data_IF_372655653526
#
_entry.id   IF_372655653526
#
_cell.length_a   1.000
_cell.length_b   1.000
_cell.length_c   1.000
_cell.angle_alpha   90.00
_cell.angle_beta   90.00
_cell.angle_gamma   90.00
#
_symmetry.space_group_name_H-M   'P 1'
#
loop_
_entity.id
_entity.type
_entity.pdbx_description
1 polymer ?
#
# COMPACT_ATOMS: atom_id res chain seq x y z
N UNK A 1 16.82 -13.70 -22.49
CA UNK A 1 18.38 -13.65 -21.60
C UNK A 1 18.68 -12.09 -21.69
N UNK A 2 17.89 -12.09 -20.26
CA UNK A 2 17.73 -10.53 -19.65
C UNK A 2 18.86 -10.89 -18.85
N UNK A 3 19.86 -9.62 -18.80
CA UNK A 3 20.89 -9.61 -17.37
C UNK A 3 20.46 -9.36 -16.26
N UNK A 4 20.86 -10.13 -14.81
CA UNK A 4 20.86 -9.73 -13.79
C UNK A 4 21.03 -8.11 -13.62
N UNK A 5 20.32 -7.49 -13.56
CA UNK A 5 20.52 -5.72 -13.01
C UNK A 5 19.61 -5.74 -11.30
N UNK A 6 20.74 -6.50 -10.71
CA UNK A 6 20.37 -5.78 -9.32
C UNK A 6 21.19 -4.42 -9.60
N UNK A 7 20.45 -3.08 -9.07
CA UNK A 7 21.10 -1.56 -8.89
C UNK A 7 20.55 -1.32 -7.73
N UNK A 8 21.61 -1.50 -6.66
CA UNK A 8 21.86 -0.20 -5.92
C UNK A 8 22.38 1.49 -6.81
N UNK A 9 21.95 2.29 -6.53
CA UNK A 9 22.60 3.86 -7.01
C UNK A 9 22.51 4.04 -5.80
N UNK A 10 24.45 4.62 -5.71
CA UNK A 10 25.10 5.36 -5.11
C UNK A 10 24.31 7.26 -5.48
N UNK A 11 24.32 7.73 -4.07
CA UNK A 11 24.61 9.26 -4.18
C UNK A 11 25.55 10.00 -2.94
N UNK A 12 26.94 9.74 -3.14
CA UNK A 12 27.63 10.57 -2.23
C UNK A 12 27.49 11.61 -1.06
N UNK A 13 27.57 10.98 0.06
CA UNK A 13 28.62 11.66 0.97
C UNK A 13 28.44 11.48 2.62
N UNK A 14 30.19 11.21 2.49
CA UNK A 14 30.78 10.86 4.14
C UNK A 14 29.91 11.08 5.38
N UNK A 15 30.00 9.62 6.04
CA UNK A 15 30.53 9.69 7.04
C UNK A 15 31.65 7.92 7.65
N UNK A 16 32.48 8.63 8.11
CA UNK A 16 33.65 7.41 8.11
C UNK A 16 33.10 6.45 8.77
N UNK A 17 33.26 4.64 8.46
CA UNK A 17 33.50 3.55 8.61
C UNK A 17 34.46 2.90 8.77
N UNK A 18 35.15 2.78 9.76
CA UNK A 18 36.23 2.00 10.02
C UNK A 18 35.67 0.48 9.73
N UNK A 19 36.81 -0.08 8.56
CA UNK A 19 37.47 -1.67 8.05
C UNK A 19 36.63 -2.51 9.00
N UNK A 20 35.81 -2.82 8.78
CA UNK A 20 34.89 -4.14 8.61
C UNK A 20 36.00 -5.26 8.34
N UNK A 21 36.76 -6.05 8.55
CA UNK A 21 37.57 -7.19 8.25
C UNK A 21 36.57 -7.69 8.57
N UNK A 22 36.27 -8.55 6.96
CA UNK A 22 35.24 -9.61 6.70
C UNK A 22 36.19 -10.41 7.26
N UNK A 23 35.41 -11.25 8.22
CA UNK A 23 35.96 -12.80 9.02
C UNK A 23 34.76 -13.75 7.42
N UNK A 24 35.71 -14.23 6.78
CA UNK A 24 35.04 -15.95 6.15
C UNK A 24 34.24 -16.17 7.64
N UNK A 25 33.03 -16.40 7.46
CA UNK A 25 32.13 -16.74 8.00
C UNK A 25 30.72 -17.15 7.52
N UNK A 26 30.53 -19.05 7.43
CA UNK A 26 29.29 -19.12 6.92
C UNK A 26 27.95 -18.45 7.63
N UNK A 27 26.89 -18.43 6.93
CA UNK A 27 25.53 -18.29 8.14
C UNK A 27 24.60 -19.14 8.38
N UNK A 28 24.70 -19.81 9.78
CA UNK A 28 24.07 -21.01 10.45
C UNK A 28 22.68 -20.61 11.53
N UNK A 29 23.35 -19.69 12.12
CA UNK A 29 22.21 -19.15 13.04
C UNK A 29 20.28 -18.76 12.46
N UNK A 30 20.17 -18.47 10.58
CA UNK A 30 19.15 -17.84 10.35
C UNK A 30 18.43 -19.32 9.63
N UNK A 31 17.72 -19.84 9.96
CA UNK A 31 16.77 -20.52 9.12
C UNK A 31 16.87 -20.21 7.77
N UNK A 32 17.07 -21.14 6.59
CA UNK A 32 16.83 -20.82 5.24
C UNK A 32 15.65 -20.18 4.60
N UNK A 33 16.00 -19.25 4.34
CA UNK A 33 14.57 -18.40 3.14
C UNK A 33 13.92 -17.39 3.78
N UNK A 34 14.74 -17.17 5.10
CA UNK A 34 14.51 -16.08 6.32
C UNK A 34 15.06 -14.46 6.14
N UNK A 35 14.11 -13.69 6.18
CA UNK A 35 14.71 -12.31 5.73
C UNK A 35 14.89 -12.21 7.30
N UNK A 36 15.94 -11.29 7.99
CA UNK A 36 16.53 -11.17 9.43
C UNK A 36 17.50 -10.47 9.60
N UNK A 37 17.90 -9.77 10.58
CA UNK A 37 18.83 -9.15 10.79
C UNK A 37 20.40 -9.84 11.58
N UNK A 38 20.25 -11.34 11.75
CA UNK A 38 21.36 -11.83 12.35
C UNK A 38 22.39 -12.97 11.40
N UNK A 39 22.33 -12.28 10.62
CA UNK A 39 23.53 -12.97 9.39
C UNK A 39 25.05 -12.97 9.85
N UNK A 40 25.62 -13.18 11.37
CA UNK A 40 27.02 -13.30 11.63
C UNK A 40 27.82 -11.53 10.76
N UNK A 41 27.17 -10.33 11.21
CA UNK A 41 27.10 -9.66 10.58
C UNK A 41 27.69 -9.18 8.97
N UNK A 42 27.23 -10.56 8.38
CA UNK A 42 27.78 -10.58 6.38
C UNK A 42 27.38 -9.07 6.08
N UNK A 43 25.97 -8.26 6.69
CA UNK A 43 25.94 -7.02 6.06
C UNK A 43 25.99 -5.80 7.02
N UNK A 44 26.21 -4.84 6.67
CA UNK A 44 26.01 -3.51 7.56
C UNK A 44 25.42 -3.16 8.35
N UNK A 45 25.94 -2.23 8.83
CA UNK A 45 24.58 -0.81 9.88
C UNK A 45 23.21 -0.78 8.57
N UNK A 46 22.05 -1.11 9.19
CA UNK A 46 21.26 -0.57 8.23
C UNK A 46 20.61 -1.62 7.11
N UNK A 47 21.75 -2.69 6.71
CA UNK A 47 21.21 -3.74 6.05
C UNK A 47 20.60 -5.57 6.45
N UNK A 48 19.10 -5.53 6.27
CA UNK A 48 19.06 -6.69 6.55
C UNK A 48 19.08 -7.55 5.70
N UNK A 49 19.28 -8.95 6.28
CA UNK A 49 19.56 -10.38 5.51
C UNK A 49 19.06 -11.45 5.20
N UNK A 50 19.19 -12.10 4.45
CA UNK A 50 18.56 -13.29 3.81
C UNK A 50 19.67 -14.36 3.70
N UNK A 51 19.30 -15.50 4.33
CA UNK A 51 19.93 -16.74 4.16
C UNK A 51 19.59 -17.50 2.75
N UNK A 52 20.41 -18.21 1.79
CA UNK A 52 19.54 -18.63 1.04
C UNK A 52 19.27 -20.09 0.96
N UNK A 53 18.54 -20.71 -0.01
CA UNK A 53 18.40 -22.07 0.18
C UNK A 53 19.19 -23.16 0.36
N UNK A 54 20.36 -23.10 -0.80
CA UNK A 54 21.30 -23.80 -1.70
C UNK A 54 22.66 -23.88 -0.54
N UNK A 55 23.21 -24.68 -0.84
CA UNK A 55 24.72 -24.65 -0.13
C UNK A 55 25.65 -23.67 -0.10
N UNK A 56 25.54 -22.20 -0.78
CA UNK A 56 26.12 -21.08 -0.38
C UNK A 56 25.78 -20.60 0.80
N UNK A 57 26.88 -20.79 1.34
CA UNK A 57 27.26 -19.80 3.29
C UNK A 57 26.82 -18.65 3.30
N UNK A 58 27.09 -17.88 2.22
CA UNK A 58 27.07 -16.48 2.06
C UNK A 58 25.45 -15.22 2.20
N UNK A 59 25.09 -15.08 3.21
CA UNK A 59 23.89 -14.15 3.00
C UNK A 59 24.05 -13.50 2.48
N UNK A 60 22.84 -12.71 1.68
CA UNK A 60 22.60 -11.56 0.71
C UNK A 60 21.64 -10.21 1.40
N UNK A 61 22.25 -9.39 1.50
CA UNK A 61 22.08 -8.12 2.38
C UNK A 61 20.86 -7.25 1.24
N UNK A 62 19.98 -6.55 2.20
CA UNK A 62 19.17 -6.06 1.74
C UNK A 62 18.78 -4.84 2.27
N UNK A 63 19.11 -3.47 1.60
CA UNK A 63 18.97 -2.09 1.89
C UNK A 63 18.88 -0.92 1.36
N UNK A 64 18.08 0.02 0.54
CA UNK A 64 18.27 1.01 -0.40
C UNK A 64 17.75 2.20 0.34
N UNK A 65 18.60 2.77 0.79
CA UNK A 65 18.19 4.39 0.85
C UNK A 65 18.84 4.44 2.47
N UNK A 66 19.23 5.78 3.01
CA UNK A 66 19.93 6.20 4.20
C UNK A 66 18.47 6.23 5.18
N UNK A 67 17.36 6.21 5.06
CA UNK A 67 16.65 6.18 6.21
C UNK A 67 15.34 5.35 6.19
N UNK A 68 16.00 4.35 4.56
CA UNK A 68 14.57 3.47 3.96
C UNK A 68 15.30 2.00 4.06
N UNK A 69 13.98 1.02 4.19
CA UNK A 69 14.77 -0.45 4.19
C UNK A 69 13.72 -0.73 2.91
N UNK A 70 13.77 -0.87 1.66
CA UNK A 70 13.10 -1.50 0.61
C UNK A 70 13.34 -3.39 0.57
N UNK A 71 12.95 -3.87 0.79
CA UNK A 71 12.69 -5.67 0.46
C UNK A 71 11.15 -5.63 -0.68
N UNK A 72 12.21 -6.48 -1.84
CA UNK A 72 11.23 -7.09 -2.53
C UNK A 72 11.26 -8.53 -2.89
N UNK A 73 10.17 -9.04 -3.04
CA UNK A 73 9.43 -9.99 -2.92
C UNK A 73 9.64 -11.02 -4.60
N UNK A 74 10.37 -11.48 -5.14
CA UNK A 74 9.99 -11.90 -6.39
C UNK A 74 8.55 -13.07 -6.61
N UNK A 75 8.15 -13.02 -7.61
CA UNK A 75 7.21 -13.98 -8.14
C UNK A 75 8.21 -15.24 -8.35
N UNK A 76 7.17 -16.36 -8.44
CA UNK A 76 7.95 -17.73 -8.64
C UNK A 76 7.90 -17.03 -10.25
N UNK A 77 9.05 -17.76 -10.57
CA UNK A 77 9.69 -17.67 -11.74
C UNK A 77 8.60 -18.23 -13.06
N UNK A 78 7.67 -19.49 -12.80
CA UNK A 78 6.83 -20.36 -13.57
C UNK A 78 6.05 -19.72 -13.89
N UNK A 79 5.56 -18.88 -12.86
CA UNK A 79 4.72 -17.73 -12.74
C UNK A 79 4.47 -16.33 -13.66
N UNK A 80 5.63 -15.93 -13.44
CA UNK A 80 6.93 -14.96 -14.37
C UNK A 80 6.44 -15.48 -15.61
N UNK A 81 6.62 -16.81 -16.38
CA UNK A 81 6.76 -17.48 -17.38
C UNK A 81 5.49 -16.99 -18.03
N UNK A 82 4.61 -17.84 -17.30
CA UNK A 82 3.08 -17.69 -18.03
C UNK A 82 2.78 -15.74 -18.30
N UNK A 83 3.03 -15.22 -17.45
CA UNK A 83 2.64 -13.77 -17.84
C UNK A 83 3.50 -12.85 -18.72
N UNK A 84 4.54 -13.63 -18.81
CA UNK A 84 5.60 -13.12 -20.16
C UNK A 84 4.52 -13.87 -21.72
N UNK A 85 4.55 -14.82 -21.47
CA UNK A 85 3.78 -15.87 -22.41
C UNK A 85 2.56 -15.52 -22.57
N UNK A 86 1.84 -14.83 -22.04
CA UNK A 86 0.20 -13.86 -22.61
C UNK A 86 0.21 -13.02 -21.45
N UNK A 87 1.07 -11.57 -22.10
CA UNK A 87 0.60 -10.32 -21.38
C UNK A 87 -0.75 -9.93 -21.39
N UNK A 88 -1.13 -9.13 -20.56
CA UNK A 88 -2.61 -9.20 -21.12
C UNK A 88 -2.58 -7.85 -21.42
N UNK A 89 -3.13 -8.02 -22.79
CA UNK A 89 -3.78 -7.68 -24.04
C UNK A 89 -3.26 -6.13 -23.84
N UNK A 90 -3.95 -5.50 -23.18
CA UNK A 90 -3.98 -4.24 -23.17
C UNK A 90 -3.38 -3.44 -21.48
N UNK A 91 -2.79 -2.69 -21.74
CA UNK A 91 -2.61 -1.40 -20.63
C UNK A 91 -3.50 -0.55 -20.25
N UNK A 92 -4.69 -1.22 -20.00
CA UNK A 92 -5.73 -0.54 -19.60
C UNK A 92 -5.57 -0.25 -18.11
N UNK A 93 -5.49 1.16 -17.71
CA UNK A 93 -5.69 1.87 -16.96
C UNK A 93 -6.30 1.36 -15.62
N UNK A 94 -6.18 0.38 -14.58
CA UNK A 94 -6.76 0.40 -13.66
C UNK A 94 -7.88 0.12 -13.09
N UNK A 95 -8.87 -0.23 -14.00
CA UNK A 95 -9.96 -0.68 -13.25
C UNK A 95 -10.59 -1.91 -13.77
N UNK A 96 -10.38 -3.16 -12.89
CA UNK A 96 -11.28 -4.18 -13.26
C UNK A 96 -10.73 -5.66 -13.25
N UNK A 97 -9.40 -5.83 -14.25
CA UNK A 97 -9.85 -7.41 -14.56
C UNK A 97 -9.05 -7.82 -12.98
N UNK A 98 -9.90 -8.68 -12.09
CA UNK A 98 -9.73 -9.46 -11.29
C UNK A 98 -9.40 -10.31 -11.62
N UNK A 99 -7.83 -10.79 -11.26
CA UNK A 99 -7.26 -12.51 -11.60
C UNK A 99 -6.75 -13.25 -10.62
N UNK A 100 -7.84 -12.86 -9.58
CA UNK A 100 -7.25 -13.68 -8.09
C UNK A 100 -7.80 -14.95 -8.34
N UNK A 101 -8.29 -15.53 -9.52
CA UNK A 101 -8.89 -16.76 -9.52
C UNK A 101 -7.54 -17.28 -10.48
N UNK A 102 -6.45 -16.48 -11.16
CA UNK A 102 -5.88 -16.99 -11.72
C UNK A 102 -4.47 -17.01 -10.61
N UNK A 103 -4.22 -16.12 -10.38
CA UNK A 103 -2.82 -15.65 -9.25
C UNK A 103 -2.88 -15.32 -8.01
N UNK A 104 -3.74 -16.09 -7.67
CA UNK A 104 -3.98 -15.58 -5.94
C UNK A 104 -2.75 -15.49 -5.07
N UNK A 105 -1.98 -16.29 -5.34
CA UNK A 105 -0.66 -16.16 -4.71
C UNK A 105 0.78 -16.82 -5.70
N UNK A 106 1.44 -16.02 -5.58
CA UNK A 106 2.80 -16.81 -6.57
C UNK A 106 4.23 -16.03 -5.58
N UNK A 107 4.54 -16.42 -4.36
CA UNK A 107 5.85 -16.46 -3.92
C UNK A 107 6.76 -17.35 -4.43
N UNK A 108 8.19 -17.03 -4.84
CA UNK A 108 8.72 -17.83 -4.83
C UNK A 108 9.44 -19.10 -3.52
N UNK A 109 10.23 -19.91 -3.62
CA UNK A 109 10.74 -20.29 -2.47
C UNK A 109 11.69 -19.32 -2.11
N UNK A 110 12.01 -18.70 -2.71
CA UNK A 110 13.11 -17.36 -2.36
C UNK A 110 13.24 -16.91 -0.98
N UNK A 111 11.81 -16.79 -0.27
CA UNK A 111 11.77 -15.65 0.77
C UNK A 111 10.29 -16.71 0.66
N UNK A 112 10.10 -17.18 2.52
CA UNK A 112 9.16 -17.88 3.12
C UNK A 112 8.86 -16.94 4.36
N UNK A 113 9.58 -16.06 4.56
CA UNK A 113 9.30 -15.49 5.91
C UNK A 113 10.38 -13.91 6.46
N UNK A 114 9.50 -13.20 6.66
CA UNK A 114 10.05 -11.97 7.21
C UNK A 114 9.94 -12.28 8.73
N UNK A 115 11.30 -12.45 9.83
CA UNK A 115 11.65 -12.32 11.34
C UNK A 115 11.58 -10.94 11.77
N UNK A 116 11.91 -10.89 12.61
CA UNK A 116 11.81 -9.58 13.52
C UNK A 116 13.39 -9.34 12.89
N UNK A 117 13.00 -7.80 12.53
CA UNK A 117 13.92 -6.42 12.22
C UNK A 117 14.16 -6.00 12.95
N UNK A 118 15.44 -6.05 13.50
CA UNK A 118 16.43 -4.98 14.23
C UNK A 118 17.09 -3.97 13.04
N UNK A 119 16.37 -2.97 13.05
CA UNK A 119 16.87 -1.68 12.64
C UNK A 119 17.70 -0.60 13.17
N UNK A 120 18.51 0.34 12.35
CA UNK A 120 19.16 1.43 12.93
C UNK A 120 18.37 2.29 13.09
N UNK A 121 19.17 3.02 13.79
CA UNK A 121 17.73 4.42 14.56
C UNK A 121 17.56 5.25 13.47
N UNK A 122 18.75 5.84 12.25
CA UNK A 122 18.58 6.00 11.02
C UNK A 122 17.21 5.82 10.14
N UNK A 123 17.02 4.68 10.23
CA UNK A 123 15.57 3.71 9.25
C UNK A 123 14.93 4.38 9.93
N UNK A 124 13.54 5.09 9.01
CA UNK A 124 12.41 5.98 9.64
C UNK A 124 11.29 5.28 8.54
N UNK A 125 11.97 4.67 7.67
CA UNK A 125 10.54 3.88 6.90
C UNK A 125 10.76 1.98 6.45
N UNK A 126 9.97 1.47 6.02
CA UNK A 126 10.07 0.05 5.58
C UNK A 126 9.45 0.54 4.16
N UNK A 127 9.57 -0.56 3.35
CA UNK A 127 8.69 -1.28 2.36
C UNK A 127 8.88 -2.82 1.61
N UNK A 128 7.71 -3.37 2.04
CA UNK A 128 7.52 -4.65 1.91
C UNK A 128 6.60 -5.06 0.52
N UNK A 129 7.27 -5.37 -0.56
CA UNK A 129 6.63 -5.51 -1.87
C UNK A 129 6.57 -6.97 -2.40
N UNK A 130 5.72 -7.50 -2.89
CA UNK A 130 5.79 -8.57 -3.72
C UNK A 130 6.11 -8.06 -5.03
N UNK A 131 7.22 -8.72 -6.00
CA UNK A 131 7.18 -8.48 -7.26
C UNK A 131 8.95 -8.18 -7.72
N UNK A 132 9.41 -7.92 -8.87
CA UNK A 132 10.57 -7.76 -9.20
C UNK A 132 10.92 -6.24 -9.70
N UNK A 133 9.19 -5.76 -10.19
CA UNK A 133 9.41 -3.74 -10.62
C UNK A 133 8.71 -3.41 -9.80
N UNK A 134 8.86 -2.42 -9.86
CA UNK A 134 7.81 -1.20 -9.49
C UNK A 134 6.96 -0.51 -9.77
N UNK A 135 6.69 -1.13 -11.39
CA UNK A 135 5.93 -0.91 -12.93
C UNK A 135 5.00 -1.69 -12.76
N UNK A 136 3.85 -1.33 -12.04
CA UNK A 136 2.09 -2.31 -12.56
C UNK A 136 1.97 -2.36 -11.37
N UNK A 137 0.83 -1.87 -10.55
CA UNK A 137 -0.17 -3.03 -9.93
C UNK A 137 -0.49 -3.74 -10.57
N UNK A 138 -0.56 -4.85 -10.45
CA UNK A 138 -1.71 -5.74 -10.97
C UNK A 138 -2.81 -6.13 -9.91
N UNK A 139 -3.85 -5.96 -9.67
CA UNK A 139 -4.62 -6.03 -8.58
C UNK A 139 -4.95 -7.67 -8.80
N UNK A 140 -4.73 -7.85 -7.53
CA UNK A 140 -4.43 -9.54 -6.78
C UNK A 140 -3.58 -9.99 -7.23
N UNK A 141 -1.96 -9.76 -7.88
CA UNK A 141 -1.19 -10.31 -8.05
C UNK A 141 -0.52 -10.12 -6.49
N UNK A 142 -0.24 -11.22 -6.29
CA UNK A 142 0.67 -10.97 -4.80
C UNK A 142 1.44 -12.31 -4.31
N UNK A 143 2.30 -12.00 -3.55
CA UNK A 143 3.56 -12.97 -3.10
C UNK A 143 3.04 -13.58 -1.40
N UNK A 144 3.41 -14.47 -1.24
CA UNK A 144 2.80 -15.04 -0.06
C UNK A 144 4.12 -15.21 1.13
N UNK A 145 3.96 -15.05 1.97
CA UNK A 145 5.08 -14.38 3.12
C UNK A 145 4.30 -14.38 4.23
N UNK A 146 5.28 -15.05 5.37
CA UNK A 146 5.10 -15.35 6.51
C UNK A 146 5.56 -13.93 7.17
N UNK A 147 5.01 -13.42 8.19
CA UNK A 147 5.66 -12.28 9.24
C UNK A 147 5.33 -12.43 10.77
N UNK A 148 6.74 -12.16 10.77
CA UNK A 148 7.18 -12.84 12.45
C UNK A 148 6.14 -11.91 13.42
N UNK A 149 6.09 -12.91 14.67
CA UNK A 149 5.18 -12.07 15.75
C UNK A 149 6.14 -11.00 16.56
N UNK A 150 7.44 -10.52 16.08
CA UNK A 150 8.35 -9.75 16.74
C UNK A 150 8.50 -8.72 15.04
N UNK A 151 8.08 -9.16 14.23
CA UNK A 151 8.58 -8.14 12.98
C UNK A 151 8.67 -6.73 12.96
N UNK A 152 7.89 -5.74 13.69
CA UNK A 152 8.45 -3.95 13.54
C UNK A 152 8.66 -3.68 15.17
N UNK A 153 8.01 -4.37 15.89
CA UNK A 153 7.36 -4.31 17.32
C UNK A 153 8.52 -3.74 18.02
N UNK A 154 9.67 -3.80 17.95
CA UNK A 154 11.25 -2.97 18.77
C UNK A 154 11.15 -1.72 18.20
N UNK A 155 10.45 -1.13 16.92
CA UNK A 155 10.71 -0.38 15.71
C UNK A 155 10.46 1.25 16.06
N UNK A 156 10.68 1.41 16.90
CA UNK A 156 9.76 2.90 17.45
C UNK A 156 10.49 4.21 16.65
N UNK A 157 11.41 3.99 15.76
CA UNK A 157 11.88 5.20 14.97
C UNK A 157 10.86 4.86 13.90
N UNK A 158 10.29 3.63 13.54
CA UNK A 158 9.46 4.07 12.05
C UNK A 158 8.45 4.94 12.45
N UNK A 159 8.16 5.71 11.56
CA UNK A 159 7.21 6.35 11.19
C UNK A 159 5.88 6.27 10.34
N UNK A 160 6.76 5.30 8.76
CA UNK A 160 5.72 5.22 7.72
C UNK A 160 6.46 3.49 7.07
N UNK A 161 5.78 2.82 7.10
CA UNK A 161 5.91 1.10 6.41
C UNK A 161 5.00 1.37 5.06
N UNK A 162 5.22 0.48 3.90
CA UNK A 162 4.34 0.10 3.19
C UNK A 162 4.80 -1.36 2.72
N UNK A 163 3.55 -2.10 2.62
CA UNK A 163 3.16 -3.76 2.51
C UNK A 163 2.51 -3.74 1.17
N UNK A 164 2.75 -4.10 0.40
CA UNK A 164 1.87 -3.94 -0.87
C UNK A 164 2.20 -5.19 -2.01
N UNK A 165 1.23 -5.46 -2.41
CA UNK A 165 1.50 -6.97 -3.52
C UNK A 165 1.81 -8.24 -2.72
N UNK A 166 1.24 -8.21 -1.32
CA UNK A 166 1.67 -8.78 -0.36
C UNK A 166 -0.11 -9.88 -0.20
N UNK A 167 -0.10 -11.53 -0.17
CA UNK A 167 -1.30 -11.81 0.64
C UNK A 167 -1.72 -11.76 1.94
N UNK A 168 -2.16 -10.71 2.58
CA UNK A 168 -2.65 -10.39 3.60
C UNK A 168 -4.16 -10.59 4.40
N UNK A 169 -4.51 -11.07 3.72
CA UNK A 169 -6.54 -11.85 3.59
C UNK A 169 -6.57 -12.13 4.87
N UNK A 170 -5.33 -13.37 5.60
CA UNK A 170 -5.45 -13.87 6.94
C UNK A 170 -4.62 -13.48 7.77
N UNK A 171 -3.56 -12.44 7.36
CA UNK A 171 -2.76 -12.21 8.16
C UNK A 171 -2.25 -10.54 8.66
N UNK A 172 -3.66 -9.83 8.10
CA UNK A 172 -3.75 -8.46 8.91
C UNK A 172 -3.44 -8.61 10.20
N UNK A 173 -4.13 -9.37 11.01
CA UNK A 173 -4.54 -9.31 12.22
C UNK A 173 -2.63 -9.40 13.00
N UNK A 174 -2.16 -10.25 12.21
CA UNK A 174 -0.84 -10.67 13.01
C UNK A 174 0.29 -9.54 12.54
N UNK A 175 0.15 -8.73 11.37
CA UNK A 175 0.86 -7.64 11.06
C UNK A 175 0.74 -6.83 11.93
N UNK A 176 -0.85 -5.93 12.07
CA UNK A 176 -1.17 -4.95 13.30
C UNK A 176 -0.54 -5.00 14.41
N UNK A 177 -0.69 -6.43 15.05
CA UNK A 177 -0.20 -6.41 16.26
C UNK A 177 1.13 -6.13 16.45
N UNK A 178 2.28 -6.15 15.47
CA UNK A 178 3.76 -6.33 15.44
C UNK A 178 3.67 -5.21 14.35
N UNK A 179 2.99 -4.11 14.32
CA UNK A 179 3.83 -2.44 14.21
C UNK A 179 3.75 -1.68 15.77
N UNK A 180 5.02 -0.96 15.64
CA UNK A 180 4.92 0.05 16.06
C UNK A 180 3.71 1.15 16.33
N UNK A 181 4.00 1.81 17.74
CA UNK A 181 2.72 2.81 17.91
C UNK A 181 3.02 4.32 17.53
N UNK A 182 4.57 3.93 16.85
CA UNK A 182 4.87 5.34 16.33
C UNK A 182 4.48 5.99 14.80
N UNK A 183 3.91 4.62 14.08
CA UNK A 183 3.74 4.81 12.80
C UNK A 183 2.47 6.42 12.47
N UNK A 184 2.80 6.70 11.79
CA UNK A 184 2.19 7.94 11.05
C UNK A 184 1.49 7.43 9.94
N UNK A 185 1.81 7.03 9.03
CA UNK A 185 1.88 6.66 7.64
C UNK A 185 1.79 4.78 7.61
N UNK A 186 0.33 4.31 7.10
CA UNK A 186 0.58 2.55 6.22
C UNK A 186 0.09 2.51 4.80
N UNK A 187 1.04 2.39 3.95
CA UNK A 187 0.22 1.81 2.67
C UNK A 187 -0.27 0.22 2.42
N UNK A 188 -1.18 0.10 2.43
CA UNK A 188 -1.61 -1.74 2.50
C UNK A 188 -2.22 -1.41 1.04
N UNK A 189 -1.83 -1.16 -0.21
CA UNK A 189 -2.56 -1.50 -1.40
C UNK A 189 -1.70 -2.55 -1.99
N UNK A 190 -2.60 -3.32 -2.70
CA UNK A 190 -2.77 -4.47 -3.27
C UNK A 190 -2.79 -5.75 -2.39
N UNK A 191 -3.14 -6.04 -1.10
CA UNK A 191 -2.72 -6.95 -0.59
C UNK A 191 -4.32 -8.17 0.21
N UNK A 192 -5.34 -8.10 -0.97
CA UNK A 192 -6.31 -9.30 -1.18
C UNK A 192 -7.61 -8.82 -0.14
N UNK A 193 -7.29 -7.75 0.78
CA UNK A 193 -8.04 -7.04 2.19
C UNK A 193 -9.49 -6.87 1.39
N UNK A 194 -10.10 -8.08 2.26
CA UNK A 194 -11.70 -7.85 2.06
C UNK A 194 -12.50 -6.95 2.98
N UNK A 195 -12.13 -6.78 4.46
CA UNK A 195 -12.26 -5.92 5.27
C UNK A 195 -11.76 -4.52 5.31
N UNK A 196 -12.13 -3.56 6.18
CA UNK A 196 -11.38 -2.46 6.82
C UNK A 196 -10.52 -2.80 7.80
N UNK A 197 -8.99 -2.92 7.84
CA UNK A 197 -8.23 -3.29 9.01
C UNK A 197 -8.33 -2.38 10.43
N UNK A 198 -9.73 -3.02 11.07
CA UNK A 198 -9.79 -3.08 11.97
C UNK A 198 -8.55 -3.18 13.41
N UNK A 199 -8.13 -3.85 13.20
CA UNK A 199 -6.95 -4.04 14.29
C UNK A 199 -5.65 -2.67 14.07
N UNK A 200 -5.64 -1.69 13.35
CA UNK A 200 -4.44 -1.06 13.07
C UNK A 200 -5.42 0.53 13.40
N UNK A 201 -6.51 -0.10 14.29
CA UNK A 201 -7.24 1.24 15.23
C UNK A 201 -6.07 1.59 16.68
N UNK A 202 -5.62 0.40 16.78
CA UNK A 202 -5.02 0.64 18.14
C UNK A 202 -3.74 1.41 17.73
N UNK A 203 -3.00 2.11 16.85
CA UNK A 203 -2.41 2.44 16.09
C UNK A 203 -2.96 4.48 16.04
N UNK A 204 -2.95 5.01 17.45
CA UNK A 204 -3.44 6.19 17.44
C UNK A 204 -2.83 7.09 16.98
N UNK A 205 -1.82 6.74 16.39
CA UNK A 205 -0.85 8.30 15.98
C UNK A 205 -1.27 8.30 14.50
N UNK A 206 -2.13 7.26 13.85
CA UNK A 206 -2.17 7.25 12.48
C UNK A 206 -2.98 8.18 11.23
N UNK A 207 -2.00 9.02 10.78
CA UNK A 207 -2.80 9.99 9.42
C UNK A 207 -2.83 9.81 8.62
N UNK A 208 -2.19 8.68 7.80
CA UNK A 208 -2.40 8.60 6.18
C UNK A 208 -2.33 6.92 6.05
N UNK A 209 -3.57 6.64 5.71
CA UNK A 209 -4.08 4.81 5.29
C UNK A 209 -3.86 4.97 3.62
N UNK A 210 -3.25 3.72 3.32
CA UNK A 210 -3.78 3.56 1.55
C UNK A 210 -4.07 2.35 1.62
N UNK A 211 -5.14 2.25 1.57
CA UNK A 211 -6.06 0.92 0.76
C UNK A 211 -6.53 0.58 -0.47
N UNK A 212 -5.92 1.07 -1.26
CA UNK A 212 -6.25 0.95 -2.93
C UNK A 212 -6.14 -0.13 -3.15
N UNK A 213 -6.93 -0.98 -4.32
CA UNK A 213 -6.73 -1.69 -4.88
C UNK A 213 -7.16 -3.39 -3.79
N UNK A 214 -7.48 -3.05 -3.11
CA UNK A 214 -8.21 -4.32 -2.16
C UNK A 214 -9.99 -4.70 -2.30
N UNK A 215 -10.25 -5.88 -2.33
CA UNK A 215 -11.32 -6.06 -2.25
C UNK A 215 -12.64 -5.51 -1.18
N UNK A 216 -12.40 -4.64 -0.65
CA UNK A 216 -13.02 -4.02 0.61
C UNK A 216 -14.66 -3.90 0.14
N UNK A 217 -15.23 -4.29 0.82
CA UNK A 217 -16.82 -4.54 0.13
C UNK A 217 -17.49 -2.86 0.76
N UNK A 218 -17.39 -2.91 1.84
CA UNK A 218 -17.91 -1.52 2.77
C UNK A 218 -17.39 -1.49 4.14
N UNK A 219 -17.08 -0.06 4.23
CA UNK A 219 -17.09 0.75 5.13
C UNK A 219 -17.61 1.00 6.16
N UNK A 220 -18.05 0.41 7.44
CA UNK A 220 -18.74 0.88 8.59
C UNK A 220 -18.32 1.74 9.77
N UNK A 221 -19.31 2.23 10.95
CA UNK A 221 -19.49 3.22 11.97
C UNK A 221 -18.23 2.51 13.25
N UNK A 222 -17.73 1.20 12.92
CA UNK A 222 -16.65 0.95 13.93
C UNK A 222 -15.33 1.40 14.14
N UNK A 223 -14.57 2.18 13.22
CA UNK A 223 -12.95 2.84 13.47
C UNK A 223 -12.61 4.10 13.97
N UNK A 224 -12.70 3.86 15.09
CA UNK A 224 -11.74 4.76 15.91
C UNK A 224 -10.55 5.15 14.91
N UNK A 225 -10.39 5.57 14.10
CA UNK A 225 -8.59 6.38 13.92
C UNK A 225 -9.01 8.41 13.65
N UNK A 226 -8.72 8.65 14.85
CA UNK A 226 -9.35 10.63 15.60
C UNK A 226 -8.27 10.88 14.55
N UNK A 227 -7.08 10.40 15.06
CA UNK A 227 -5.86 11.70 13.72
C UNK A 227 -5.94 11.32 12.35
N UNK A 228 -6.89 10.48 11.71
CA UNK A 228 -6.87 10.15 10.24
C UNK A 228 -7.20 11.33 9.31
N UNK A 229 -6.03 11.65 8.71
CA UNK A 229 -6.09 13.18 7.63
C UNK A 229 -6.68 12.33 6.11
N UNK A 230 -5.85 11.06 5.71
CA UNK A 230 -5.90 11.16 4.42
C UNK A 230 -5.98 9.08 4.70
N UNK A 231 -7.39 9.20 3.61
CA UNK A 231 -7.66 7.98 4.11
C UNK A 231 -7.82 7.49 1.80
N UNK A 232 -6.72 6.95 1.64
CA UNK A 232 -7.56 5.52 -0.12
C UNK A 232 -7.74 4.90 -0.05
N UNK A 233 -9.25 4.36 -0.58
CA UNK A 233 -9.73 3.35 -0.49
C UNK A 233 -10.26 2.96 -2.08
N UNK A 234 -9.56 3.59 -3.53
CA UNK A 234 -9.27 3.37 -5.02
C UNK A 234 -9.49 2.01 -5.06
N UNK A 235 -9.99 1.58 -6.16
CA UNK A 235 -9.86 0.49 -6.57
C UNK A 235 -10.57 -0.74 -6.18
N UNK A 236 -11.54 -0.43 -5.15
CA UNK A 236 -11.47 -1.80 -4.09
C UNK A 236 -13.69 -1.72 -4.32
N UNK A 237 -14.10 -2.76 -4.22
CA UNK A 237 -15.79 -2.86 -4.32
C UNK A 237 -16.94 -2.42 -2.93
N UNK A 238 -15.94 -1.16 -2.74
CA UNK A 238 -17.03 -0.43 -1.69
C UNK A 238 -18.30 -0.33 -2.84
N UNK A 239 -19.49 -0.57 -1.41
CA UNK A 239 -20.58 -0.53 -2.09
C UNK A 239 -21.76 0.52 -1.43
N UNK A 240 -20.98 0.11 0.08
CA UNK A 240 -21.08 1.30 1.06
C UNK A 240 -20.15 1.74 1.97
N UNK A 241 -20.26 3.26 2.84
CA UNK A 241 -19.15 3.83 3.14
C UNK A 241 -20.05 5.03 4.17
N UNK A 242 -20.10 4.42 5.54
CA UNK A 242 -21.16 4.98 6.22
C UNK A 242 -19.77 5.51 7.94
N UNK A 243 -18.58 4.86 8.16
CA UNK A 243 -17.49 5.43 8.71
C UNK A 243 -17.61 7.13 8.71
N UNK A 244 -17.16 7.67 9.84
CA UNK A 244 -16.66 9.04 10.02
C UNK A 244 -15.69 8.59 10.62
N UNK A 245 -14.11 9.83 10.05
CA UNK A 245 -13.05 10.26 10.32
C UNK A 245 -12.77 11.87 10.71
N UNK A 246 -12.94 11.96 11.83
CA UNK A 246 -13.24 13.75 12.34
C UNK A 246 -12.70 14.23 11.80
N UNK A 247 -11.00 14.26 11.19
CA UNK A 247 -9.71 14.94 10.83
C UNK A 247 -9.19 14.55 9.17
N UNK A 248 -10.99 13.86 8.69
CA UNK A 248 -10.14 13.57 7.05
C UNK A 248 -10.09 14.81 6.18
N UNK A 249 -8.87 15.11 5.66
CA UNK A 249 -8.75 16.46 4.77
C UNK A 249 -9.07 16.10 3.14
N UNK A 250 -8.40 14.31 3.17
CA UNK A 250 -8.60 13.80 1.69
C UNK A 250 -9.08 11.89 1.88
N UNK A 251 -9.59 12.52 1.15
CA UNK A 251 -10.38 10.65 0.88
C UNK A 251 -10.74 10.80 -0.84
N UNK A 252 -10.28 9.30 -0.64
CA UNK A 252 -10.13 8.86 -2.29
C UNK A 252 -11.20 7.64 -2.19
N UNK A 253 -12.20 7.53 -3.07
CA UNK A 253 -13.49 6.27 -3.32
C UNK A 253 -13.20 6.42 -4.86
N UNK A 254 -12.41 6.76 -5.42
CA UNK A 254 -12.51 6.25 -7.13
C UNK A 254 -12.48 4.55 -7.24
N UNK A 255 -13.15 4.04 -8.30
CA UNK A 255 -12.83 3.25 -9.10
C UNK A 255 -13.40 2.00 -8.09
N UNK A 256 -15.10 2.21 -7.69
CA UNK A 256 -15.75 1.45 -6.55
C UNK A 256 -17.25 1.15 -6.97
N UNK A 257 -18.18 0.55 -5.85
CA UNK A 257 -19.52 0.14 -6.97
C UNK A 257 -20.26 1.27 -5.87
N UNK A 258 -19.97 2.43 -5.79
CA UNK A 258 -20.95 3.46 -5.09
C UNK A 258 -21.68 3.41 -6.28
N UNK A 259 -23.03 3.57 -6.01
CA UNK A 259 -24.32 3.91 -6.66
C UNK A 259 -25.05 5.20 -6.01
N UNK A 260 -24.11 6.13 -5.17
CA UNK A 260 -25.10 7.61 -4.56
C UNK A 260 -23.67 7.79 -3.89
N UNK A 261 -23.49 9.33 -3.65
CA UNK A 261 -22.19 9.62 -2.75
C UNK A 261 -23.17 9.62 -1.46
N UNK A 262 -22.66 8.90 -0.59
CA UNK A 262 -22.62 8.60 1.31
C UNK A 262 -22.90 9.76 1.82
N UNK A 263 -23.62 10.21 2.54
CA UNK A 263 -24.32 10.75 3.31
C UNK A 263 -23.56 11.36 4.25
N UNK A 264 -22.88 10.59 5.37
CA UNK A 264 -21.50 10.64 5.76
C UNK A 264 -20.90 11.35 5.79
N UNK A 265 -20.43 11.79 3.79
CA UNK A 265 -19.08 12.40 3.15
C UNK A 265 -19.56 14.10 3.97
N UNK A 266 -21.10 14.39 4.22
CA UNK A 266 -21.18 15.93 4.27
C UNK A 266 -20.47 16.05 5.87
N UNK A 267 -20.68 15.32 6.53
CA UNK A 267 -20.48 15.53 7.70
C UNK A 267 -18.75 15.67 7.86
N UNK A 268 -17.87 15.45 6.86
CA UNK A 268 -16.67 15.64 7.12
C UNK A 268 -16.16 16.94 6.76
N UNK A 269 -16.49 18.14 7.75
CA UNK A 269 -16.40 19.51 7.79
C UNK A 269 -14.69 19.97 6.92
N UNK A 270 -13.77 18.91 7.40
CA UNK A 270 -12.43 19.20 7.43
C UNK A 270 -12.04 18.62 6.25
N UNK A 271 -12.47 17.73 5.04
CA UNK A 271 -12.50 17.55 3.84
C UNK A 271 -12.23 18.86 2.63
N UNK A 272 -11.19 18.80 1.87
CA UNK A 272 -10.66 19.44 1.23
C UNK A 272 -10.45 18.92 -0.61
N UNK A 273 -10.23 17.81 -0.45
CA UNK A 273 -10.34 16.60 -1.58
C UNK A 273 -10.65 15.44 -0.99
N UNK A 274 -11.72 15.16 -2.20
CA UNK A 274 -12.87 13.88 -2.70
C UNK A 274 -12.60 13.66 -3.38
N UNK A 275 -12.18 11.84 -4.21
CA UNK A 275 -12.52 11.49 -5.52
C UNK A 275 -13.51 10.40 -5.66
N UNK A 276 -14.30 10.33 -6.54
CA UNK A 276 -15.06 9.59 -6.61
C UNK A 276 -15.55 9.02 -7.94
N UNK A 277 -13.94 9.47 -9.10
CA UNK A 277 -13.86 9.01 -10.45
C UNK A 277 -14.79 7.27 -10.64
N UNK A 278 -14.94 6.90 -11.92
CA UNK A 278 -15.26 5.46 -12.18
C UNK A 278 -16.16 4.86 -10.98
N UNK A 279 -17.26 5.34 -10.37
CA UNK A 279 -18.03 4.81 -9.99
C UNK A 279 -19.70 4.61 -10.41
N UNK A 280 -20.99 4.44 -9.91
CA UNK A 280 -22.04 4.42 -10.58
C UNK A 280 -22.83 6.04 -9.79
N UNK A 281 -22.58 6.63 -9.58
CA UNK A 281 -23.36 7.44 -8.88
C UNK A 281 -24.05 8.50 -10.03
N UNK A 282 -25.13 8.61 -9.85
CA UNK A 282 -26.14 9.40 -10.79
C UNK A 282 -26.27 11.19 -9.97
N UNK A 283 -26.30 11.49 -9.54
CA UNK A 283 -26.22 12.86 -8.47
C UNK A 283 -24.91 13.23 -7.49
N UNK A 284 -25.10 14.57 -7.64
CA UNK A 284 -24.24 15.07 -6.29
C UNK A 284 -25.18 16.31 -6.30
N UNK A 285 -26.02 16.28 -5.38
CA UNK A 285 -26.68 17.30 -5.11
C UNK A 285 -26.39 18.37 -3.55
N UNK A 286 -26.80 18.82 -3.31
CA UNK A 286 -26.55 20.07 -2.07
C UNK A 286 -26.26 19.40 -0.58
N UNK A 287 -27.26 18.18 -0.29
CA UNK A 287 -26.41 17.34 0.58
C UNK A 287 -25.86 16.79 0.89
N UNK A 288 -25.10 16.90 0.06
CA UNK A 288 -23.38 16.23 -0.16
C UNK A 288 -22.06 17.20 -0.25
N UNK A 289 -22.68 19.01 0.08
CA UNK A 289 -22.14 19.87 -0.16
C UNK A 289 -21.06 20.20 1.22
N UNK A 290 -19.73 20.17 0.74
CA UNK A 290 -18.85 20.58 1.69
C UNK A 290 -18.22 21.86 1.68
N UNK A 291 -18.50 22.41 2.60
CA UNK A 291 -18.07 23.65 2.81
C UNK A 291 -16.09 24.28 2.06
N UNK A 292 -15.63 23.21 2.66
CA UNK A 292 -13.89 23.65 2.22
C UNK A 292 -13.46 22.89 1.17
N UNK A 293 -14.25 21.98 0.40
CA UNK A 293 -14.05 21.12 -0.33
C UNK A 293 -13.18 22.23 -1.71
N UNK A 294 -12.40 21.96 -2.41
CA UNK A 294 -11.35 22.72 -2.90
C UNK A 294 -11.50 21.03 -4.75
N UNK A 295 -11.08 20.08 -3.96
CA UNK A 295 -10.79 19.45 -5.01
C UNK A 295 -11.80 18.42 -5.08
N UNK A 296 -12.95 17.99 -5.97
CA UNK A 296 -13.73 17.19 -6.34
C UNK A 296 -13.74 16.49 -7.84
N UNK A 297 -13.29 15.16 -7.87
CA UNK A 297 -13.75 14.55 -9.09
C UNK A 297 -14.71 13.46 -9.03
N UNK A 298 -15.57 13.59 -10.43
CA UNK A 298 -16.93 12.82 -10.60
C UNK A 298 -16.52 12.11 -12.06
N UNK A 299 -15.56 12.09 -12.86
CA UNK A 299 -15.76 11.55 -14.13
C UNK A 299 -15.54 10.10 -13.93
N UNK A 300 -16.48 9.16 -15.14
CA UNK A 300 -16.98 7.85 -15.58
C UNK A 300 -17.86 7.83 -14.30
N UNK A 301 -18.93 8.63 -14.03
CA UNK A 301 -19.97 8.47 -13.76
C UNK A 301 -20.98 8.39 -14.44
N UNK A 302 -22.30 8.11 -14.03
CA UNK A 302 -23.50 7.63 -14.81
C UNK A 302 -24.18 9.33 -14.37
N UNK A 303 -23.82 10.07 -14.07
CA UNK A 303 -24.63 11.08 -13.45
C UNK A 303 -25.28 12.02 -14.29
N UNK A 304 -26.43 12.33 -14.04
CA UNK A 304 -27.56 13.19 -14.60
C UNK A 304 -28.11 14.93 -14.37
N UNK A 305 -27.57 14.72 -12.71
CA UNK A 305 -27.03 16.03 -11.79
C UNK A 305 -26.50 16.47 -10.90
N UNK A 306 -26.00 17.77 -10.97
CA UNK A 306 -25.00 18.29 -10.06
C UNK A 306 -25.86 19.69 -9.79
N UNK A 307 -26.03 19.97 -8.58
CA UNK A 307 -26.98 21.22 -8.26
C UNK A 307 -26.19 21.92 -6.24
N UNK A 308 -25.03 21.01 -6.68
CA UNK A 308 -24.08 21.52 -5.17
C UNK A 308 -23.68 22.95 -4.72
N UNK A 309 -23.73 23.47 -4.14
CA UNK A 309 -22.74 24.79 -4.24
C UNK A 309 -21.85 24.84 -3.47
N UNK A 310 -20.62 24.62 -3.85
CA UNK A 310 -19.01 24.58 -3.54
C UNK A 310 -18.45 25.39 -3.47
N UNK A 311 -18.42 26.57 -2.52
CA UNK A 311 -18.17 28.37 -2.66
C UNK A 311 -16.16 27.45 -2.30
N UNK A 312 -15.82 27.06 -2.23
CA UNK A 312 -14.09 27.12 -2.00
C UNK A 312 -13.47 25.89 -3.15
N UNK A 313 -14.51 25.73 -4.19
CA UNK A 313 -13.57 24.81 -5.22
C UNK A 313 -13.18 25.00 -6.52
N UNK A 314 -11.82 24.57 -6.34
CA UNK A 314 -10.67 25.00 -7.63
C UNK A 314 -10.71 24.33 -8.02
N UNK A 315 -10.84 22.73 -8.52
CA UNK A 315 -10.49 21.81 -9.26
C UNK A 315 -12.14 20.87 -9.07
N UNK A 316 -12.53 20.94 -10.77
CA UNK A 316 -13.33 19.96 -10.81
C UNK A 316 -13.68 18.68 -12.21
N UNK A 317 -13.25 18.31 -12.35
CA UNK A 317 -12.89 16.79 -13.50
C UNK A 317 -14.38 16.05 -13.39
N UNK A 318 -15.40 16.56 -14.50
CA UNK A 318 -16.35 15.69 -14.54
C UNK A 318 -16.41 15.09 -16.20
N UNK A 319 -17.47 14.40 -16.42
CA UNK A 319 -17.96 14.13 -17.70
C UNK A 319 -18.29 15.47 -18.77
N UNK A 320 -17.84 15.38 -19.73
CA UNK A 320 -18.40 16.77 -20.48
C UNK A 320 -19.54 16.67 -21.07
N UNK A 321 -20.23 15.98 -21.21
CA UNK A 321 -21.87 15.62 -21.38
C UNK A 321 -22.67 16.72 -20.03
N UNK A 322 -22.25 16.43 -19.07
CA UNK A 322 -22.79 16.81 -17.43
C UNK A 322 -22.34 18.81 -17.44
N UNK A 323 -20.83 18.75 -17.69
CA UNK A 323 -20.52 20.31 -17.91
C UNK A 323 -21.49 20.70 -18.39
N UNK A 324 -21.57 20.61 -19.67
CA UNK A 324 -22.50 21.41 -20.59
C UNK A 324 -24.11 21.69 -20.20
N UNK A 325 -24.76 20.68 -19.36
CA UNK A 325 -26.23 20.75 -19.29
C UNK A 325 -25.79 21.63 -17.86
N UNK A 326 -25.19 21.47 -17.25
CA UNK A 326 -24.81 22.28 -15.96
C UNK A 326 -24.09 23.50 -15.60
N UNK A 327 -24.06 24.29 -17.58
CA UNK A 327 -23.35 25.74 -17.35
C UNK A 327 -21.56 25.62 -16.68
N UNK A 328 -21.44 24.51 -16.56
CA UNK A 328 -20.00 24.69 -15.82
C UNK A 328 -19.11 24.17 -16.64
N UNK A 329 -17.63 25.22 -16.85
CA UNK A 329 -17.04 24.85 -17.81
C UNK A 329 -16.10 23.17 -17.25
N UNK A 330 -15.55 22.65 -17.72
CA UNK A 330 -15.07 21.09 -17.60
C UNK A 330 -13.36 21.70 -17.57
#
# INVERSE_FOLDING_TARGET
>A
MWPQRFRASITTAAAALASVSAATGSCPEVPAHTLSSACNGACEVEQACMAPATTSTSCRCFGVGKDQLLVLIPFDKATIAALRASPPATYETIAGKDDTALYSWASNDDLTTVAALNLSSVVSSVVLRGGSSMDGLNKSFVANVDIDDKFLSGQTQLTWITVENLDLKDSMSKLAANLPSSLLSIGLQNNLLTEFPTPLTTLTALQTLNLGYNNIADINSNHEMSELTSLSLQANKISSFTAYFPKLSHLDLSYNQLTAVPEVIAKHSLLTSLYLNGNNIPAFTQSHAIANLKTLTLFMNNMTQFDAILPNLEYLPMDASLAESTGRSS
#
